data_IF_379791071998
#
_entry.id   IF_379791071998
#
_cell.length_a   1.000
_cell.length_b   1.000
_cell.length_c   1.000
_cell.angle_alpha   90.00
_cell.angle_beta   90.00
_cell.angle_gamma   90.00
#
_symmetry.space_group_name_H-M   'P 1'
#
loop_
_entity.id
_entity.type
_entity.pdbx_description
1 polymer ?
#
# COMPACT_ATOMS: atom_id res chain seq x y z
N UNK A 1 -11.25 2.06 -7.34
CA UNK A 1 -12.47 1.17 -8.03
C UNK A 1 -13.38 0.97 -7.04
N UNK A 2 -15.09 1.51 -7.02
CA UNK A 2 -15.99 1.59 -6.18
C UNK A 2 -16.50 0.32 -6.03
N UNK A 3 -16.50 -0.91 -4.42
CA UNK A 3 -16.77 -2.12 -4.53
C UNK A 3 -18.18 -2.46 -4.80
N UNK A 4 -18.83 -1.30 -4.78
CA UNK A 4 -20.40 -1.85 -5.36
C UNK A 4 -20.66 -1.88 -6.33
N UNK A 5 -19.82 -1.48 -7.45
CA UNK A 5 -19.90 -1.14 -8.89
C UNK A 5 -19.57 -2.39 -9.89
N UNK A 6 -19.33 -3.95 -8.58
CA UNK A 6 -18.81 -4.81 -9.49
C UNK A 6 -19.68 -5.94 -10.03
N UNK A 7 -21.33 -5.70 -9.79
CA UNK A 7 -21.98 -6.20 -10.94
C UNK A 7 -21.57 -5.76 -11.98
N UNK A 8 -20.85 -6.19 -13.29
CA UNK A 8 -20.32 -6.08 -14.68
C UNK A 8 -19.22 -6.13 -14.81
N UNK A 9 -18.42 -5.59 -13.64
CA UNK A 9 -17.07 -5.57 -14.82
C UNK A 9 -16.57 -6.61 -13.53
N UNK A 10 -15.10 -7.76 -15.18
CA UNK A 10 -14.55 -8.45 -14.68
C UNK A 10 -13.52 -8.13 -13.77
N UNK A 11 -13.33 -8.50 -12.95
CA UNK A 11 -11.97 -8.20 -11.70
C UNK A 11 -10.82 -7.97 -12.48
N UNK A 12 -9.63 -7.46 -12.33
CA UNK A 12 -8.48 -6.97 -13.03
C UNK A 12 -7.91 -8.81 -12.58
N UNK A 13 -7.18 -8.96 -13.59
CA UNK A 13 -6.79 -10.60 -13.36
C UNK A 13 -4.91 -10.20 -12.54
N UNK A 14 -4.82 -11.07 -11.77
CA UNK A 14 -3.59 -10.97 -11.08
C UNK A 14 -2.42 -10.37 -11.74
N UNK A 15 -2.40 -10.92 -12.79
CA UNK A 15 -0.85 -10.20 -13.36
C UNK A 15 -1.24 -8.74 -13.66
N UNK A 16 -2.31 -8.02 -13.59
CA UNK A 16 -2.60 -6.84 -13.94
C UNK A 16 -2.48 -6.23 -12.58
N UNK A 17 -3.12 -6.88 -11.44
CA UNK A 17 -2.85 -6.36 -10.01
C UNK A 17 -1.61 -6.02 -9.39
N UNK A 18 -0.90 -7.27 -9.76
CA UNK A 18 0.88 -7.26 -9.32
C UNK A 18 1.43 -5.79 -10.14
N UNK A 19 0.78 -5.13 -11.04
CA UNK A 19 1.59 -4.07 -11.21
C UNK A 19 1.47 -2.78 -10.56
N UNK A 20 0.17 -2.96 -9.64
CA UNK A 20 -0.51 -1.72 -8.58
C UNK A 20 0.81 -1.27 -7.91
N UNK A 21 1.34 -0.42 -7.49
CA UNK A 21 2.59 0.25 -6.52
C UNK A 21 2.02 -0.72 -5.27
N UNK A 22 0.64 -0.23 -4.81
CA UNK A 22 -0.07 -0.72 -3.53
C UNK A 22 -1.31 -0.28 -4.01
N UNK A 23 -2.24 -1.14 -2.92
CA UNK A 23 -3.77 -0.69 -2.53
C UNK A 23 -3.81 -0.28 -1.37
N UNK A 24 -5.02 1.19 -1.46
CA UNK A 24 -5.45 1.53 -0.48
C UNK A 24 -6.58 1.41 -0.51
N UNK A 25 -6.91 0.67 1.07
CA UNK A 25 -8.71 0.48 1.18
C UNK A 25 -8.90 2.21 1.84
N UNK A 26 -10.16 3.03 1.23
CA UNK A 26 -11.22 4.10 1.78
C UNK A 26 -12.29 3.82 2.47
N UNK A 27 -12.36 3.99 3.60
CA UNK A 27 -13.20 3.88 4.83
C UNK A 27 -15.06 4.67 3.85
N UNK A 28 -15.79 4.57 4.99
CA UNK A 28 -16.76 5.33 5.03
C UNK A 28 -16.68 6.29 5.59
N UNK A 29 -17.20 8.00 5.06
CA UNK A 29 -16.70 9.17 5.93
C UNK A 29 -17.81 8.81 7.79
N UNK A 30 -17.27 9.29 8.28
CA UNK A 30 -18.00 9.59 10.02
C UNK A 30 -19.02 10.06 9.87
N UNK A 31 -20.22 10.11 10.64
CA UNK A 31 -20.86 11.10 10.91
C UNK A 31 -20.87 12.27 10.78
N UNK A 32 -20.23 12.72 11.27
CA UNK A 32 -19.85 14.27 11.48
C UNK A 32 -19.35 14.91 10.05
N UNK A 33 -18.48 13.90 8.99
CA UNK A 33 -18.09 14.00 8.17
C UNK A 33 -19.11 13.88 6.94
N UNK A 34 -20.42 13.11 7.35
CA UNK A 34 -21.36 13.00 6.48
C UNK A 34 -22.14 14.31 6.98
N UNK A 35 -22.43 15.09 7.72
CA UNK A 35 -22.98 16.02 8.02
C UNK A 35 -22.52 17.29 7.44
N UNK A 36 -21.11 17.25 7.20
CA UNK A 36 -20.39 18.57 6.55
C UNK A 36 -20.64 18.39 4.94
N UNK A 37 -20.79 16.99 4.33
CA UNK A 37 -20.74 16.85 2.90
C UNK A 37 -22.45 17.48 2.55
N UNK A 38 -23.26 17.20 3.70
CA UNK A 38 -24.62 17.40 3.80
C UNK A 38 -24.84 18.66 3.49
N UNK A 39 -24.05 19.80 4.19
CA UNK A 39 -23.97 21.32 4.41
C UNK A 39 -23.60 21.51 3.44
N UNK A 40 -22.37 20.91 2.73
CA UNK A 40 -22.21 21.19 1.90
C UNK A 40 -22.73 21.30 0.31
N UNK A 41 -23.48 20.12 0.09
CA UNK A 41 -24.29 20.07 -0.95
C UNK A 41 -26.00 21.32 -0.75
N UNK A 42 -26.23 21.77 0.32
CA UNK A 42 -27.43 22.17 1.09
C UNK A 42 -27.36 23.91 0.88
N UNK A 43 -25.74 24.18 1.00
CA UNK A 43 -25.34 25.50 0.79
C UNK A 43 -25.37 25.96 -0.88
N UNK A 44 -25.42 25.09 -2.16
CA UNK A 44 -25.37 25.14 -3.08
C UNK A 44 -23.39 25.50 -3.15
N UNK A 45 -22.67 25.23 -1.86
CA UNK A 45 -21.58 25.62 -2.28
C UNK A 45 -21.18 24.78 -3.35
N UNK A 46 -21.02 25.43 -4.24
CA UNK A 46 -21.15 24.75 -6.03
C UNK A 46 -19.67 24.13 -5.74
N UNK A 47 -20.01 22.47 -6.14
CA UNK A 47 -19.01 21.97 -6.33
C UNK A 47 -17.77 22.77 -6.32
N UNK A 48 -16.24 21.79 -5.47
CA UNK A 48 -14.82 22.69 -4.94
C UNK A 48 -15.05 23.29 -6.83
N UNK A 49 -14.59 24.39 -7.12
CA UNK A 49 -14.61 25.04 -8.17
C UNK A 49 -13.02 24.62 -8.56
N UNK A 50 -12.66 24.11 -9.41
CA UNK A 50 -11.23 23.61 -9.58
C UNK A 50 -10.48 24.58 -9.53
N UNK A 51 -11.18 25.92 -10.45
CA UNK A 51 -10.63 27.17 -10.22
C UNK A 51 -9.75 27.55 -8.59
N UNK A 52 -10.56 27.22 -7.83
CA UNK A 52 -9.81 27.62 -6.08
C UNK A 52 -9.24 26.80 -5.55
N UNK A 53 -8.31 25.67 -6.53
CA UNK A 53 -7.66 24.62 -6.54
C UNK A 53 -6.17 25.20 -6.33
N UNK A 54 -5.33 25.74 -4.88
CA UNK A 54 -4.36 26.09 -5.34
C UNK A 54 -3.24 25.27 -5.44
N UNK A 55 -2.18 25.13 -6.71
CA UNK A 55 -1.16 23.90 -6.61
C UNK A 55 -0.34 23.59 -5.36
N UNK A 56 0.31 22.68 -4.39
CA UNK A 56 0.96 22.54 -3.32
C UNK A 56 1.80 22.28 -3.90
N UNK A 57 2.54 21.37 -4.89
CA UNK A 57 3.68 21.58 -5.70
C UNK A 57 4.18 21.94 -6.89
N UNK A 58 5.02 22.25 -7.52
CA UNK A 58 5.32 22.45 -8.76
C UNK A 58 6.23 21.09 -9.20
N UNK A 59 6.18 20.92 -10.85
CA UNK A 59 6.80 19.77 -11.07
C UNK A 59 7.80 19.60 -10.60
N UNK A 60 8.77 20.50 -10.96
CA UNK A 60 9.79 20.96 -10.72
C UNK A 60 10.24 20.40 -9.25
N UNK A 61 9.47 20.46 -8.12
CA UNK A 61 9.43 20.45 -6.74
C UNK A 61 9.46 18.76 -6.49
N UNK A 62 8.07 18.13 -7.31
CA UNK A 62 8.06 17.02 -6.92
C UNK A 62 9.00 16.31 -8.20
N UNK A 63 10.00 16.61 -9.28
CA UNK A 63 10.71 15.79 -9.77
C UNK A 63 12.40 16.11 -8.86
N UNK A 64 12.10 16.95 -7.84
CA UNK A 64 13.32 17.06 -6.92
C UNK A 64 13.02 15.77 -5.68
N UNK A 65 11.82 15.77 -5.05
CA UNK A 65 11.25 14.70 -4.33
C UNK A 65 11.92 12.92 -4.76
N UNK A 66 11.57 12.75 -6.06
CA UNK A 66 11.67 11.79 -6.70
C UNK A 66 13.28 11.58 -6.68
N UNK A 67 14.00 12.61 -6.87
CA UNK A 67 15.66 12.33 -6.85
C UNK A 67 16.24 11.81 -5.59
N UNK A 68 15.59 12.60 -4.88
CA UNK A 68 15.82 12.53 -2.96
C UNK A 68 15.84 11.29 -3.05
N UNK A 69 14.28 11.07 -3.17
CA UNK A 69 14.15 9.22 -3.15
C UNK A 69 14.92 8.30 -3.04
N UNK A 70 15.64 8.32 -4.67
CA UNK A 70 16.56 7.75 -5.11
C UNK A 70 17.76 7.59 -4.36
N UNK A 71 18.23 8.46 -3.35
CA UNK A 71 19.48 9.02 -2.79
C UNK A 71 19.36 8.19 -1.61
N UNK A 72 17.89 7.87 -1.00
CA UNK A 72 17.46 7.24 0.49
C UNK A 72 18.18 5.62 0.36
N UNK A 73 19.49 5.99 1.60
CA UNK A 73 20.23 4.19 1.88
C UNK A 73 19.06 3.19 2.20
N UNK A 74 19.19 2.09 1.76
CA UNK A 74 18.48 1.14 2.38
C UNK A 74 20.17 0.13 2.67
N UNK A 75 20.44 -0.35 3.96
CA UNK A 75 21.07 -1.33 3.90
C UNK A 75 20.88 -2.53 3.47
N UNK A 76 22.31 -3.91 3.27
CA UNK A 76 21.78 -4.50 2.75
C UNK A 76 21.25 -6.18 3.51
N UNK A 77 20.73 -6.06 4.61
CA UNK A 77 20.15 -6.34 5.65
C UNK A 77 18.94 -6.44 5.67
N UNK A 78 18.44 -5.51 5.13
CA UNK A 78 17.07 -4.65 5.21
C UNK A 78 16.43 -5.15 3.80
N UNK A 79 17.65 -4.92 2.69
CA UNK A 79 17.23 -6.07 1.81
C UNK A 79 16.72 -7.63 1.16
N UNK A 80 17.60 -7.93 2.29
CA UNK A 80 17.26 -9.35 2.91
C UNK A 80 15.74 -9.55 3.46
N UNK A 81 15.77 -8.73 4.33
CA UNK A 81 14.64 -8.48 5.05
C UNK A 81 13.36 -8.44 4.27
N UNK A 82 13.62 -7.48 3.10
CA UNK A 82 12.07 -7.50 2.29
C UNK A 82 12.29 -8.87 1.67
N UNK A 83 13.29 -9.75 1.25
CA UNK A 83 13.47 -10.85 0.32
C UNK A 83 12.56 -11.93 1.05
N UNK A 84 13.02 -12.12 2.49
CA UNK A 84 12.44 -12.72 3.21
C UNK A 84 11.10 -12.89 3.65
N UNK A 85 10.16 -11.62 3.90
CA UNK A 85 8.76 -11.42 3.89
C UNK A 85 8.08 -11.84 2.53
N UNK A 86 8.93 -11.43 1.13
CA UNK A 86 8.31 -11.79 0.28
C UNK A 86 8.26 -12.94 -0.27
N UNK A 87 9.01 -13.72 0.25
CA UNK A 87 9.65 -15.59 -0.04
C UNK A 87 8.72 -16.57 0.73
N UNK A 88 8.52 -16.14 2.49
CA UNK A 88 7.74 -16.11 3.59
C UNK A 88 6.23 -16.45 2.73
N UNK A 89 5.63 -14.99 2.02
CA UNK A 89 4.07 -15.80 1.26
C UNK A 89 4.36 -16.51 0.33
N UNK A 90 5.76 -17.12 -0.53
CA UNK A 90 5.26 -18.57 -1.28
C UNK A 90 5.50 -19.80 -0.28
N UNK A 91 5.72 -19.46 0.96
CA UNK A 91 5.88 -20.77 1.53
C UNK A 91 5.00 -21.23 2.72
N UNK A 92 3.94 -20.36 2.67
CA UNK A 92 2.79 -20.02 3.72
C UNK A 92 1.60 -21.05 3.11
N UNK A 93 1.45 -22.10 4.21
CA UNK A 93 0.22 -22.66 4.01
C UNK A 93 -1.04 -22.24 3.74
N UNK A 94 -1.48 -20.44 4.19
CA UNK A 94 -2.43 -19.86 4.01
C UNK A 94 -2.54 -18.77 3.06
N UNK A 95 -1.06 -19.10 1.77
CA UNK A 95 -1.55 -18.47 0.67
C UNK A 95 -1.29 -19.74 -0.42
N UNK A 96 -2.32 -19.42 -1.51
CA UNK A 96 -2.44 -20.28 -2.50
C UNK A 96 -1.00 -19.76 -3.49
N UNK A 97 -1.27 -18.20 -4.11
CA UNK A 97 -0.73 -17.36 -4.67
C UNK A 97 0.31 -16.45 -3.89
N UNK A 98 1.43 -16.13 -3.40
CA UNK A 98 2.30 -15.40 -2.82
C UNK A 98 2.98 -14.77 -4.01
N UNK A 99 3.56 -13.80 -3.33
CA UNK A 99 3.82 -12.46 -4.14
C UNK A 99 5.02 -12.39 -5.20
N UNK A 100 5.27 -11.65 -6.55
CA UNK A 100 6.14 -12.02 -7.10
C UNK A 100 7.64 -10.80 -6.72
N UNK A 101 8.55 -10.90 -7.42
CA UNK A 101 9.56 -10.21 -7.32
C UNK A 101 9.61 -8.92 -7.14
N UNK A 102 8.22 -8.39 -8.37
CA UNK A 102 7.94 -7.04 -7.74
C UNK A 102 7.43 -6.41 -7.18
N UNK A 103 6.75 -7.54 -5.56
CA UNK A 103 6.55 -6.94 -4.91
C UNK A 103 8.20 -6.53 -3.95
N UNK A 104 8.82 -7.14 -3.84
CA UNK A 104 10.00 -6.51 -3.29
C UNK A 104 10.33 -5.60 -3.59
N UNK A 105 10.42 -5.30 -4.77
CA UNK A 105 10.99 -3.70 -5.20
C UNK A 105 10.16 -2.66 -5.25
N UNK A 106 8.90 -3.21 -5.12
CA UNK A 106 7.44 -2.17 -4.75
C UNK A 106 7.51 -2.02 -2.96
N UNK A 107 7.87 -2.72 -2.47
CA UNK A 107 7.86 -2.33 -0.91
C UNK A 107 9.71 -1.49 -0.97
N UNK A 108 10.47 -1.96 -1.63
CA UNK A 108 12.26 -1.24 -1.12
C UNK A 108 11.68 0.41 -1.72
N UNK A 109 10.63 0.46 -2.55
CA UNK A 109 10.49 1.58 -2.85
C UNK A 109 9.42 2.75 -2.33
N UNK A 110 8.60 2.01 -1.39
CA UNK A 110 7.85 2.23 -0.75
C UNK A 110 8.30 2.80 0.08
N UNK A 111 9.07 2.10 1.03
CA UNK A 111 10.03 1.75 2.13
C UNK A 111 10.72 3.59 2.29
N UNK A 112 11.56 3.43 1.00
CA UNK A 112 12.42 4.73 0.90
C UNK A 112 11.79 6.38 0.70
N UNK A 113 10.18 6.10 -0.05
CA UNK A 113 9.29 7.34 0.16
C UNK A 113 8.97 7.10 1.57
N UNK A 114 8.29 6.57 2.07
CA UNK A 114 7.90 6.64 3.92
C UNK A 114 8.64 7.63 4.58
N UNK A 115 10.13 6.84 4.26
CA UNK A 115 11.65 7.43 5.24
C UNK A 115 11.90 8.43 4.61
N UNK A 116 11.46 8.92 3.31
CA UNK A 116 11.77 10.53 2.91
C UNK A 116 10.58 11.39 3.98
N UNK A 117 9.57 10.84 3.74
CA UNK A 117 8.03 11.62 4.23
C UNK A 117 8.60 11.78 5.75
N UNK A 118 9.45 11.22 6.59
CA UNK A 118 9.45 11.07 7.76
C UNK A 118 11.08 11.84 8.19
N UNK A 119 11.40 12.35 7.39
CA UNK A 119 12.35 13.63 7.03
C UNK A 119 13.39 12.75 7.20
N UNK A 120 13.88 11.42 7.21
CA UNK A 120 15.12 10.84 7.08
C UNK A 120 15.77 10.06 5.49
N UNK A 121 16.77 10.15 5.54
CA UNK A 121 17.86 9.27 4.22
C UNK A 121 18.23 8.55 4.02
N UNK A 122 17.58 7.19 5.27
CA UNK A 122 18.13 5.94 5.55
C UNK A 122 16.52 5.19 5.36
N UNK A 123 16.13 3.93 5.46
CA UNK A 123 15.33 3.02 5.88
C UNK A 123 15.73 2.06 7.02
N UNK A 124 14.47 1.81 7.95
CA UNK A 124 14.02 1.14 8.83
C UNK A 124 13.36 0.04 8.69
N UNK A 125 13.63 -0.88 9.59
CA UNK A 125 12.44 -2.34 9.36
C UNK A 125 11.51 -1.80 10.12
N UNK A 126 10.44 -1.15 10.36
CA UNK A 126 9.55 0.11 10.70
C UNK A 126 8.91 0.14 9.29
N UNK A 127 9.73 0.75 8.57
CA UNK A 127 9.39 1.75 7.45
C UNK A 127 8.92 0.66 6.45
N UNK A 128 9.83 -0.77 6.54
CA UNK A 128 8.75 -1.90 5.99
C UNK A 128 7.92 -2.91 6.22
N UNK A 129 7.78 -2.77 7.61
CA UNK A 129 6.13 -3.43 8.26
C UNK A 129 5.54 -2.68 8.11
N UNK A 130 5.63 -0.93 8.16
CA UNK A 130 4.37 0.03 7.59
C UNK A 130 3.42 -0.15 6.08
N UNK A 131 4.54 -0.24 5.45
CA UNK A 131 4.09 -0.11 4.02
C UNK A 131 4.04 -1.56 3.54
N UNK A 132 4.67 -2.56 4.21
CA UNK A 132 4.18 -4.04 3.37
C UNK A 132 2.92 -4.79 2.91
N UNK A 133 1.32 -4.21 3.82
CA UNK A 133 0.44 -4.86 4.11
C UNK A 133 -0.29 -3.51 2.82
N UNK A 134 0.22 -2.72 2.19
CA UNK A 134 -0.41 -1.78 1.49
C UNK A 134 -0.17 -2.87 0.14
N UNK A 135 1.33 -2.83 0.12
CA UNK A 135 2.00 -3.25 -1.07
C UNK A 135 1.46 -4.80 -1.41
N UNK A 136 1.42 -5.52 -0.32
CA UNK A 136 1.09 -7.24 -0.32
C UNK A 136 -0.45 -7.72 -0.25
N UNK A 137 -1.02 -6.68 0.29
CA UNK A 137 -2.32 -7.38 0.57
C UNK A 137 -3.21 -7.47 -1.27
N UNK A 138 -2.90 -7.06 -2.08
CA UNK A 138 -3.63 -7.03 -3.74
C UNK A 138 -2.49 -8.60 -4.60
N UNK A 139 -1.96 -8.21 -3.90
CA UNK A 139 -1.05 -9.66 -4.78
C UNK A 139 -0.64 -11.32 -3.83
N UNK A 140 -1.86 -11.31 -2.81
CA UNK A 140 -1.93 -12.29 -1.90
C UNK A 140 -3.09 -12.90 -2.78
N UNK A 141 -3.34 -14.30 -2.95
CA UNK A 141 -4.60 -15.15 -3.28
C UNK A 141 -4.25 -16.16 -1.73
N UNK A 142 -5.22 -16.17 -1.12
CA UNK A 142 -5.30 -16.86 -0.30
C UNK A 142 -5.93 -18.02 -0.77
N UNK A 143 -5.60 -19.36 0.84
CA UNK A 143 -6.35 -20.72 0.55
C UNK A 143 -7.76 -20.64 0.63
N UNK A 144 -8.45 -21.11 0.16
CA UNK A 144 -9.89 -21.46 1.03
C UNK A 144 -9.89 -21.60 2.29
N UNK A 145 -8.90 -22.71 2.55
CA UNK A 145 -9.12 -23.17 4.02
C UNK A 145 -9.12 -21.71 5.01
N UNK A 146 -8.04 -21.33 4.57
CA UNK A 146 -7.71 -19.70 4.98
C UNK A 146 -8.51 -18.53 5.25
N UNK A 147 -9.86 -18.06 4.09
CA UNK A 147 -10.67 -17.23 3.91
C UNK A 147 -12.06 -18.00 4.58
N UNK A 148 -12.15 -19.43 4.83
CA UNK A 148 -13.08 -19.74 5.90
C UNK A 148 -12.97 -19.78 7.12
N UNK A 149 -11.24 -19.73 7.54
CA UNK A 149 -11.15 -19.11 8.90
C UNK A 149 -11.17 -17.92 9.44
N UNK A 150 -11.71 -17.37 8.13
CA UNK A 150 -11.77 -15.76 8.08
C UNK A 150 -10.63 -14.78 8.01
N UNK A 151 -9.85 -15.25 7.63
CA UNK A 151 -8.05 -14.56 7.67
C UNK A 151 -8.43 -13.71 6.33
N UNK A 152 -8.05 -12.34 6.47
CA UNK A 152 -7.71 -11.49 5.17
C UNK A 152 -6.45 -11.41 4.70
N UNK A 153 -6.51 -11.27 3.73
CA UNK A 153 -4.46 -11.19 2.69
C UNK A 153 -3.69 -9.80 3.75
N UNK A 154 -4.47 -9.14 4.39
CA UNK A 154 -3.50 -7.98 5.34
C UNK A 154 -3.57 -8.85 6.44
N UNK A 155 -4.26 -9.47 7.31
CA UNK A 155 -4.31 -10.25 8.45
C UNK A 155 -3.02 -11.23 8.25
N UNK A 156 -2.77 -11.94 6.95
CA UNK A 156 -1.85 -13.05 6.72
C UNK A 156 -0.33 -12.26 7.18
N UNK A 157 -0.59 -11.27 5.75
CA UNK A 157 1.01 -10.09 5.39
C UNK A 157 1.67 -9.79 6.80
N UNK A 158 0.22 -9.30 7.50
CA UNK A 158 0.81 -9.03 9.06
C UNK A 158 1.63 -10.14 9.86
N UNK A 159 1.37 -11.44 9.95
CA UNK A 159 1.50 -12.98 10.85
C UNK A 159 2.67 -13.03 10.03
N UNK A 160 2.90 -12.79 8.59
CA UNK A 160 4.11 -13.05 7.90
C UNK A 160 5.43 -12.46 8.35
N UNK A 161 5.02 -11.06 8.25
CA UNK A 161 5.94 -10.52 8.73
C UNK A 161 6.47 -10.74 10.50
N UNK A 162 5.83 -10.76 11.18
CA UNK A 162 6.11 -11.17 12.40
C UNK A 162 6.77 -12.57 12.79
N UNK A 163 6.66 -13.07 11.84
CA UNK A 163 7.51 -14.56 11.95
C UNK A 163 8.67 -14.15 11.02
N UNK A 164 9.05 -12.87 10.60
CA UNK A 164 10.55 -12.92 10.25
C UNK A 164 11.40 -11.99 10.82
N UNK A 165 12.64 -12.64 11.47
CA UNK A 165 13.28 -11.84 12.06
C UNK A 165 13.70 -10.78 11.82
N UNK A 166 13.31 -9.36 12.68
CA UNK A 166 14.04 -8.10 12.19
C UNK A 166 16.16 -8.23 12.56
N UNK A 167 16.62 -7.29 10.88
CA UNK A 167 17.93 -7.09 10.84
C UNK A 167 18.07 -6.70 12.13
N UNK A 168 19.38 -6.74 13.38
CA UNK A 168 19.95 -5.89 14.14
C UNK A 168 21.16 -4.93 13.64
#
# INVERSE_FOLDING_TARGET
QNPVEQEGTYKLPEAQLDRFLMKITMGYPSLEEEVDILELHHTNASLVKLDSLTPVLTKEELLSLRRLMEQVFVDRTLLQYIALIVQQTRTSKAVYLGASPRASVAMMQASKAYALLQGRDFVTPEDIKFVAPYVLQHRLILTAEAEMEGYSPVKVTQRLIDKVEVPK
#
